data_IF_121918707582
#
_entry.id   IF_121918707582
#
_cell.length_a   1.000
_cell.length_b   1.000
_cell.length_c   1.000
_cell.angle_alpha   90.00
_cell.angle_beta   90.00
_cell.angle_gamma   90.00
#
_symmetry.space_group_name_H-M   'P 1'
#
loop_
_entity.id
_entity.type
_entity.pdbx_description
1 polymer ?
#
# COMPACT_ATOMS: atom_id res chain seq x y z
N UNK A 1 -14.25 -25.50 -79.31
CA UNK A 1 -14.19 -26.54 -80.09
C UNK A 1 -13.28 -27.54 -78.79
N UNK A 2 -13.71 -28.63 -78.63
CA UNK A 2 -12.24 -29.81 -78.50
C UNK A 2 -11.77 -29.88 -77.03
N UNK A 3 -11.67 -30.46 -76.14
CA UNK A 3 -12.53 -31.73 -75.81
C UNK A 3 -12.33 -31.81 -74.21
N UNK A 4 -13.34 -32.43 -73.21
CA UNK A 4 -13.63 -33.35 -72.04
C UNK A 4 -11.98 -34.11 -71.88
N UNK A 5 -11.79 -34.15 -70.27
CA UNK A 5 -12.02 -35.43 -69.56
C UNK A 5 -12.23 -35.12 -68.11
N UNK A 6 -13.55 -35.72 -67.75
CA UNK A 6 -13.90 -37.66 -67.52
C UNK A 6 -13.50 -38.30 -66.14
N UNK A 7 -14.15 -38.06 -65.11
CA UNK A 7 -15.30 -39.09 -64.29
C UNK A 7 -14.08 -39.73 -63.15
N UNK A 8 -15.20 -39.67 -62.32
CA UNK A 8 -15.58 -41.01 -60.80
C UNK A 8 -16.06 -40.48 -59.89
N UNK A 9 -16.53 -40.92 -59.01
CA UNK A 9 -17.66 -41.41 -59.17
C UNK A 9 -18.33 -41.35 -57.84
N UNK A 10 -19.89 -41.43 -57.58
CA UNK A 10 -20.96 -41.22 -56.14
C UNK A 10 -21.06 -42.28 -55.09
N UNK A 11 -20.65 -41.82 -54.28
CA UNK A 11 -21.94 -41.93 -53.57
C UNK A 11 -22.48 -41.69 -52.29
N UNK A 12 -24.22 -41.42 -52.52
CA UNK A 12 -24.77 -40.99 -50.60
C UNK A 12 -24.93 -41.99 -50.00
N UNK A 13 -25.65 -41.77 -48.67
CA UNK A 13 -26.37 -42.25 -47.81
C UNK A 13 -25.57 -42.08 -46.47
N UNK A 14 -26.37 -41.88 -45.58
CA UNK A 14 -27.69 -41.95 -44.64
C UNK A 14 -27.92 -41.15 -43.27
N UNK A 15 -29.00 -40.76 -43.34
CA UNK A 15 -29.53 -39.95 -42.18
C UNK A 15 -29.57 -41.35 -40.88
N UNK A 16 -29.25 -41.63 -39.42
CA UNK A 16 -29.70 -41.80 -38.43
C UNK A 16 -30.06 -40.83 -37.33
N UNK A 17 -30.82 -40.61 -37.07
CA UNK A 17 -31.62 -39.73 -35.89
C UNK A 17 -31.83 -41.19 -34.98
N UNK A 18 -30.75 -40.85 -33.37
CA UNK A 18 -31.20 -41.94 -32.09
C UNK A 18 -31.67 -41.25 -31.11
N UNK A 19 -33.10 -41.25 -31.00
CA UNK A 19 -33.90 -41.15 -29.72
C UNK A 19 -33.81 -42.00 -28.58
N UNK A 20 -33.36 -42.02 -27.51
CA UNK A 20 -33.66 -42.97 -26.90
C UNK A 20 -33.92 -42.58 -25.10
N UNK A 21 -34.73 -42.05 -24.41
CA UNK A 21 -35.73 -43.19 -23.67
C UNK A 21 -34.92 -43.18 -22.49
N UNK A 22 -36.15 -42.46 -21.53
CA UNK A 22 -35.54 -42.14 -19.91
C UNK A 22 -36.23 -44.07 -19.65
N UNK A 23 -35.09 -44.15 -18.30
CA UNK A 23 -35.98 -45.52 -17.74
C UNK A 23 -35.27 -45.14 -15.80
N UNK A 24 -36.70 -44.89 -15.38
CA UNK A 24 -35.85 -44.96 -14.00
C UNK A 24 -36.06 -45.98 -13.34
N UNK A 25 -34.81 -46.50 -12.50
CA UNK A 25 -35.33 -47.27 -11.48
C UNK A 25 -34.80 -46.54 -10.19
N UNK A 26 -35.98 -46.64 -9.03
CA UNK A 26 -35.56 -46.24 -8.07
C UNK A 26 -34.80 -47.07 -6.75
N UNK A 27 -33.78 -46.89 -6.19
CA UNK A 27 -33.10 -47.43 -5.11
C UNK A 27 -32.37 -46.17 -4.21
N UNK A 28 -31.97 -47.23 -2.69
CA UNK A 28 -32.78 -46.09 -1.66
C UNK A 28 -32.00 -44.97 -1.53
N UNK A 29 -32.40 -43.70 -0.75
CA UNK A 29 -31.94 -43.06 0.16
C UNK A 29 -31.18 -43.48 1.46
N UNK A 30 -29.57 -42.81 1.29
CA UNK A 30 -29.18 -42.93 2.43
C UNK A 30 -28.38 -41.34 2.40
N UNK A 31 -29.02 -41.23 3.97
CA UNK A 31 -28.57 -39.41 4.37
C UNK A 31 -27.28 -39.63 4.68
N UNK A 32 -26.47 -38.59 4.39
CA UNK A 32 -25.48 -38.24 4.92
C UNK A 32 -25.31 -36.64 4.32
N UNK A 33 -25.51 -36.06 5.45
CA UNK A 33 -24.85 -34.53 6.33
C UNK A 33 -24.60 -33.52 5.30
N UNK A 34 -25.49 -32.65 4.76
CA UNK A 34 -25.05 -31.24 4.61
C UNK A 34 -23.85 -30.58 5.01
N UNK A 35 -23.23 -30.64 4.74
CA UNK A 35 -22.08 -29.77 4.91
C UNK A 35 -21.77 -28.74 4.57
N UNK A 36 -22.29 -27.73 5.18
CA UNK A 36 -22.18 -26.11 4.81
C UNK A 36 -20.78 -25.49 4.22
N UNK A 37 -20.74 -25.71 3.00
CA UNK A 37 -19.62 -25.11 2.51
C UNK A 37 -19.65 -23.52 2.35
N UNK A 38 -19.54 -22.96 2.78
CA UNK A 38 -19.80 -21.45 2.75
C UNK A 38 -19.92 -20.67 4.09
N UNK A 39 -19.34 -21.29 4.72
CA UNK A 39 -18.25 -20.24 6.03
C UNK A 39 -17.38 -20.44 7.02
N UNK A 40 -16.58 -21.16 6.14
CA UNK A 40 -15.45 -21.71 6.99
C UNK A 40 -13.45 -20.66 6.21
N UNK A 41 -13.79 -20.40 5.60
CA UNK A 41 -12.62 -19.44 4.70
C UNK A 41 -12.19 -17.83 5.28
N UNK A 42 -13.62 -17.37 6.04
CA UNK A 42 -13.37 -16.42 6.72
C UNK A 42 -13.14 -16.15 8.55
N UNK A 43 -13.14 -17.52 9.12
CA UNK A 43 -12.33 -17.83 10.56
C UNK A 43 -11.08 -17.95 10.82
N UNK A 44 -10.42 -17.81 10.22
CA UNK A 44 -9.27 -18.54 10.14
C UNK A 44 -7.82 -17.46 9.84
N UNK A 45 -8.40 -16.85 9.25
CA UNK A 45 -7.35 -15.58 9.29
C UNK A 45 -7.25 -14.32 10.03
N UNK A 46 -7.95 -14.64 11.59
CA UNK A 46 -8.11 -13.49 12.37
C UNK A 46 -7.85 -14.06 13.52
N UNK A 47 -7.70 -15.15 13.95
CA UNK A 47 -6.96 -15.78 15.22
C UNK A 47 -5.85 -16.13 15.32
N UNK A 48 -4.56 -15.82 14.34
CA UNK A 48 -3.21 -15.96 14.86
C UNK A 48 -2.47 -14.14 14.85
N UNK A 49 -3.21 -13.38 14.26
CA UNK A 49 -2.15 -11.95 14.50
C UNK A 49 -2.56 -11.78 15.83
N UNK A 50 -3.87 -11.97 16.64
CA UNK A 50 -3.89 -11.71 17.85
C UNK A 50 -3.48 -12.17 18.80
N UNK A 51 -2.93 -13.50 19.07
CA UNK A 51 -2.06 -13.90 20.10
C UNK A 51 -1.09 -14.09 20.41
N UNK A 52 0.24 -13.82 19.50
CA UNK A 52 1.39 -13.30 19.76
C UNK A 52 1.64 -11.98 20.44
N UNK A 53 0.92 -11.13 20.47
CA UNK A 53 0.95 -9.34 20.91
C UNK A 53 0.32 -9.78 22.73
N UNK A 54 -0.42 -11.04 23.16
CA UNK A 54 -1.13 -10.58 24.60
C UNK A 54 -0.57 -11.00 25.72
N UNK A 55 0.53 -11.94 25.59
CA UNK A 55 0.86 -12.65 26.79
C UNK A 55 1.53 -12.37 27.52
N UNK A 56 2.31 -11.31 27.49
CA UNK A 56 3.55 -11.11 28.37
C UNK A 56 3.09 -9.80 29.60
N UNK A 57 1.45 -9.26 29.52
CA UNK A 57 1.07 -7.91 30.29
C UNK A 57 0.48 -8.43 31.13
N UNK A 58 0.42 -9.20 32.30
CA UNK A 58 -0.27 -9.40 33.34
C UNK A 58 0.52 -9.29 34.96
N UNK A 59 0.35 -8.24 35.49
CA UNK A 59 0.56 -8.16 36.64
C UNK A 59 2.12 -7.65 37.08
N UNK A 60 2.64 -6.64 36.72
CA UNK A 60 3.44 -5.69 38.18
C UNK A 60 2.68 -4.28 38.28
N UNK A 61 2.19 -3.56 38.43
CA UNK A 61 1.63 -2.52 38.98
C UNK A 61 3.05 -1.85 39.42
N UNK A 62 4.34 -1.47 38.64
CA UNK A 62 5.51 -0.99 38.82
C UNK A 62 4.96 0.46 38.84
N UNK A 63 4.90 1.12 40.29
CA UNK A 63 5.45 2.31 40.24
C UNK A 63 6.37 3.33 39.62
N UNK A 64 6.15 3.61 38.49
CA UNK A 64 7.35 4.12 37.21
C UNK A 64 7.92 5.43 38.04
N UNK A 65 9.46 5.42 38.05
CA UNK A 65 9.68 6.32 38.66
C UNK A 65 9.98 7.18 37.09
N UNK A 66 9.55 8.77 37.11
CA UNK A 66 9.70 9.60 36.16
C UNK A 66 10.61 10.44 35.75
N UNK A 67 11.55 9.16 35.83
CA UNK A 67 12.93 9.22 34.75
C UNK A 67 12.95 9.75 33.89
N UNK A 68 13.46 11.16 33.49
CA UNK A 68 13.02 12.06 32.44
C UNK A 68 14.06 10.97 30.97
N UNK A 69 13.31 9.97 30.72
CA UNK A 69 14.18 9.64 29.73
C UNK A 69 14.78 11.01 28.61
N UNK A 70 16.21 10.49 28.63
CA UNK A 70 16.77 11.99 27.54
C UNK A 70 16.39 10.94 26.31
N UNK A 71 15.27 10.39 25.87
CA UNK A 71 15.32 10.66 24.59
C UNK A 71 15.45 11.39 23.58
N UNK A 72 16.66 11.69 23.15
CA UNK A 72 16.99 12.50 21.65
C UNK A 72 16.01 11.54 20.45
N UNK A 73 14.77 12.16 20.08
CA UNK A 73 14.28 11.80 18.55
C UNK A 73 15.00 11.71 17.85
N UNK A 74 15.11 10.72 17.04
CA UNK A 74 15.72 10.79 15.53
C UNK A 74 14.55 11.66 14.74
N UNK A 75 13.11 12.22 15.23
CA UNK A 75 12.26 13.11 14.67
C UNK A 75 12.90 14.71 15.29
N UNK A 76 13.16 15.30 13.84
CA UNK A 76 13.16 16.67 13.88
C UNK A 76 11.86 17.73 13.60
N UNK A 77 11.65 18.73 14.51
CA UNK A 77 10.68 19.56 14.28
C UNK A 77 10.78 20.49 13.89
N UNK A 78 9.36 21.41 12.89
CA UNK A 78 9.88 22.47 12.88
C UNK A 78 8.37 23.39 13.44
N UNK A 79 9.03 24.25 14.63
CA UNK A 79 8.31 25.24 15.11
C UNK A 79 6.95 25.80 14.52
N UNK A 80 7.70 26.63 13.46
CA UNK A 80 6.68 27.05 12.43
C UNK A 80 5.42 26.26 11.87
N UNK A 81 5.68 25.70 11.13
CA UNK A 81 5.26 24.83 10.41
C UNK A 81 4.40 23.68 10.76
N UNK A 82 4.78 23.36 12.05
CA UNK A 82 4.58 21.98 12.61
C UNK A 82 5.30 20.81 11.75
N UNK A 83 6.04 20.51 10.47
CA UNK A 83 6.40 20.03 10.08
C UNK A 83 7.58 19.16 11.08
N UNK A 84 7.74 17.56 10.40
CA UNK A 84 8.26 16.77 11.19
C UNK A 84 9.60 16.31 9.57
N UNK A 85 10.66 16.13 10.20
CA UNK A 85 11.39 15.54 8.94
C UNK A 85 10.95 14.09 9.33
N UNK A 86 11.20 13.64 7.71
CA UNK A 86 10.79 12.22 7.74
C UNK A 86 12.64 11.48 8.16
N UNK A 87 12.75 10.88 8.71
CA UNK A 87 14.10 10.17 9.51
C UNK A 87 14.55 9.23 7.50
N UNK A 88 15.79 9.41 7.53
CA UNK A 88 16.19 9.16 6.22
C UNK A 88 16.26 7.68 5.93
N UNK A 89 16.05 6.93 6.88
CA UNK A 89 15.92 5.26 6.57
C UNK A 89 14.63 4.90 7.80
N UNK A 90 14.07 3.89 6.98
CA UNK A 90 13.47 3.53 8.51
C UNK A 90 12.69 1.93 8.10
N UNK A 91 11.77 1.36 8.73
CA UNK A 91 11.46 0.21 8.58
C UNK A 91 10.90 -0.48 7.02
N UNK A 92 11.57 -0.55 5.99
CA UNK A 92 10.63 -0.72 4.50
C UNK A 92 10.96 0.32 3.55
N UNK A 93 11.76 1.52 4.08
CA UNK A 93 11.87 2.80 3.14
C UNK A 93 13.43 3.30 3.44
N UNK A 94 13.66 4.12 2.44
CA UNK A 94 14.87 4.68 2.49
C UNK A 94 14.60 6.23 1.81
N UNK A 95 15.07 7.47 2.30
CA UNK A 95 14.85 8.61 1.69
C UNK A 95 15.79 8.65 0.18
N UNK A 96 15.81 9.44 -0.35
CA UNK A 96 16.86 9.58 -1.50
C UNK A 96 16.72 11.18 -1.71
N UNK A 97 17.33 11.81 -1.84
CA UNK A 97 17.78 13.02 -2.22
C UNK A 97 17.71 12.87 -3.71
N UNK A 98 17.36 14.05 -4.18
CA UNK A 98 17.72 14.20 -5.81
C UNK A 98 19.35 15.02 -5.74
N UNK A 99 19.45 16.72 -6.47
CA UNK A 99 20.46 17.05 -6.12
C UNK A 99 20.76 17.46 -4.89
N UNK A 100 19.84 18.23 -3.89
CA UNK A 100 19.51 18.61 -2.93
C UNK A 100 19.87 17.62 -1.68
N UNK A 101 20.07 19.05 -0.30
CA UNK A 101 20.37 17.85 0.84
C UNK A 101 19.16 17.24 1.18
N UNK A 102 19.57 15.82 1.96
CA UNK A 102 18.46 15.00 2.50
C UNK A 102 17.43 15.75 3.71
N UNK A 103 17.97 16.88 4.63
CA UNK A 103 17.36 17.44 5.20
C UNK A 103 16.48 18.83 5.10
N UNK A 104 16.47 19.17 3.79
CA UNK A 104 16.05 20.40 3.02
C UNK A 104 14.47 19.73 2.35
N UNK A 105 14.49 19.11 1.97
CA UNK A 105 13.49 18.16 0.66
C UNK A 105 12.37 17.46 1.79
N UNK A 106 12.47 16.55 2.69
CA UNK A 106 11.68 15.72 2.94
C UNK A 106 11.14 16.00 4.51
N UNK A 107 10.56 17.38 4.43
CA UNK A 107 9.50 18.03 5.74
C UNK A 107 8.21 18.32 5.33
N UNK A 108 7.28 17.01 6.16
CA UNK A 108 5.57 16.69 6.36
C UNK A 108 4.85 17.53 7.53
N UNK A 109 4.11 17.40 7.37
CA UNK A 109 2.66 17.20 7.80
C UNK A 109 2.73 15.88 8.79
N UNK A 110 2.76 15.84 9.96
CA UNK A 110 2.62 14.79 10.58
C UNK A 110 1.86 13.44 10.34
N UNK A 111 0.82 13.60 9.95
CA UNK A 111 0.09 12.48 8.94
C UNK A 111 1.03 12.03 7.47
N UNK A 112 1.60 12.91 7.21
CA UNK A 112 2.20 12.73 5.74
C UNK A 112 3.43 11.45 6.54
N UNK A 113 3.69 12.26 7.33
CA UNK A 113 5.34 11.15 7.68
C UNK A 113 4.97 9.85 8.16
N UNK A 114 3.44 9.89 8.92
CA UNK A 114 2.84 8.70 9.76
C UNK A 114 2.51 7.99 8.93
N UNK A 115 2.25 8.34 7.23
CA UNK A 115 1.88 7.17 5.96
C UNK A 115 2.91 6.82 5.79
N UNK A 116 3.87 7.48 5.13
CA UNK A 116 5.14 7.07 4.78
C UNK A 116 5.55 5.61 5.56
N UNK A 117 5.68 6.24 7.27
CA UNK A 117 6.35 4.84 7.90
C UNK A 117 4.99 3.69 7.98
N UNK A 118 3.76 3.72 7.91
CA UNK A 118 3.32 2.97 7.87
C UNK A 118 3.04 2.24 7.08
N UNK A 119 3.33 2.69 5.46
CA UNK A 119 3.02 2.44 4.10
C UNK A 119 4.20 1.35 4.19
N UNK A 120 5.14 1.98 4.40
CA UNK A 120 6.83 1.13 4.21
C UNK A 120 6.88 -0.31 5.06
N UNK A 121 6.16 0.16 6.66
CA UNK A 121 6.74 -0.56 7.22
C UNK A 121 5.46 -2.05 6.60
N UNK A 122 4.29 -1.70 5.98
CA UNK A 122 3.19 -2.94 6.07
C UNK A 122 3.81 -3.44 4.77
N UNK A 123 4.74 -2.55 3.75
CA UNK A 123 5.00 -2.83 2.57
C UNK A 123 6.10 -4.34 2.88
N UNK A 124 7.63 -3.94 3.84
CA UNK A 124 8.14 -4.80 3.89
C UNK A 124 7.42 -5.49 4.53
N UNK A 125 6.34 -5.98 5.48
CA UNK A 125 5.62 -7.25 6.14
C UNK A 125 5.07 -7.70 4.79
N UNK A 126 4.41 -7.24 3.91
CA UNK A 126 3.59 -8.08 2.38
C UNK A 126 5.07 -8.29 1.87
N UNK A 127 6.17 -7.98 1.64
CA UNK A 127 6.70 -7.99 0.39
C UNK A 127 8.24 -8.46 1.47
N UNK A 128 9.02 -9.27 1.98
CA UNK A 128 10.31 -9.02 2.67
C UNK A 128 11.35 -9.36 2.00
N UNK A 129 11.65 -9.44 0.59
CA UNK A 129 12.19 -9.86 -0.26
C UNK A 129 12.42 -8.70 -1.78
N UNK A 130 11.68 -8.12 -1.13
CA UNK A 130 11.48 -6.78 -2.09
C UNK A 130 11.83 -5.70 -1.64
N UNK A 131 12.54 -4.82 -2.80
CA UNK A 131 13.26 -3.61 -2.74
C UNK A 131 12.69 -2.88 -1.13
N UNK A 132 12.88 -1.80 -0.53
CA UNK A 132 12.68 -0.95 -0.04
C UNK A 132 11.86 0.26 -0.54
N UNK A 133 11.13 0.68 0.24
CA UNK A 133 10.12 2.01 -0.83
C UNK A 133 11.51 3.44 -0.96
N UNK A 134 11.43 3.71 -2.17
CA UNK A 134 11.96 4.64 -1.76
C UNK A 134 11.40 6.21 -2.08
N UNK A 135 11.49 7.06 -1.08
CA UNK A 135 11.14 8.10 -0.75
C UNK A 135 11.82 9.88 -1.31
N UNK A 136 11.47 10.63 -1.95
CA UNK A 136 11.77 11.97 -2.54
C UNK A 136 11.23 12.60 -1.65
N UNK A 137 10.93 13.95 -2.57
CA UNK A 137 10.24 15.32 -1.76
C UNK A 137 9.46 15.15 -0.98
N UNK A 138 9.23 15.88 -0.19
CA UNK A 138 8.16 16.56 0.55
C UNK A 138 7.81 17.28 0.48
N UNK A 139 8.46 18.22 1.31
CA UNK A 139 8.46 20.20 1.70
C UNK A 139 9.77 20.51 1.70
N UNK A 140 9.72 21.58 1.57
CA UNK A 140 10.60 22.41 2.79
C UNK A 140 10.52 22.32 4.33
N UNK A 141 11.36 22.68 4.95
CA UNK A 141 11.29 22.44 7.02
C UNK A 141 10.28 23.55 6.79
N UNK A 142 9.65 24.02 6.57
CA UNK A 142 8.70 25.40 6.86
C UNK A 142 7.56 25.44 5.91
N UNK A 143 7.38 24.13 5.12
CA UNK A 143 6.56 24.62 3.26
C UNK A 143 7.05 25.76 2.25
N UNK A 144 6.09 25.98 1.99
CA UNK A 144 5.78 27.55 0.72
C UNK A 144 6.78 26.74 -0.34
N UNK A 145 6.90 27.76 -1.10
CA UNK A 145 7.56 27.87 -2.76
C UNK A 145 9.08 26.55 -2.74
N UNK A 146 8.60 25.44 -3.46
CA UNK A 146 9.32 24.49 -3.75
C UNK A 146 9.96 24.21 -4.92
N UNK A 147 10.63 25.09 -6.16
CA UNK A 147 10.54 25.04 -7.79
C UNK A 147 11.99 23.91 -7.53
N UNK A 148 11.71 22.96 -8.36
CA UNK A 148 10.30 23.37 -9.42
C UNK A 148 9.00 22.42 -9.31
N UNK A 149 9.15 21.83 -7.92
CA UNK A 149 7.70 21.47 -7.64
C UNK A 149 6.26 22.46 -7.12
N UNK A 150 5.80 22.73 -7.84
CA UNK A 150 4.37 23.53 -7.69
C UNK A 150 3.68 23.09 -5.91
N UNK A 151 3.46 21.93 -6.07
CA UNK A 151 2.57 21.41 -4.65
C UNK A 151 3.07 21.26 -3.74
N UNK A 152 4.11 20.57 -3.80
CA UNK A 152 5.07 20.40 -2.18
C UNK A 152 5.56 21.34 -1.38
N UNK A 153 4.38 22.20 -1.06
CA UNK A 153 4.29 23.51 0.13
C UNK A 153 3.64 23.15 1.20
N UNK A 154 2.98 23.09 1.59
CA UNK A 154 2.28 22.33 2.84
C UNK A 154 2.53 20.95 3.46
N UNK A 155 3.26 20.24 2.85
CA UNK A 155 3.88 19.22 3.25
C UNK A 155 2.79 18.07 3.57
N UNK A 156 2.53 17.81 2.29
CA UNK A 156 1.54 17.01 1.95
C UNK A 156 1.01 16.06 0.77
N UNK A 157 2.53 16.45 0.24
CA UNK A 157 2.61 15.86 -0.97
C UNK A 157 4.28 15.10 -0.80
N UNK A 158 3.95 13.48 -1.64
CA UNK A 158 5.20 12.60 -1.30
C UNK A 158 5.91 12.43 -2.34
N UNK A 159 7.25 12.74 -2.72
CA UNK A 159 7.88 11.93 -4.21
C UNK A 159 7.81 10.37 -3.81
N UNK A 160 7.75 9.57 -4.54
CA UNK A 160 7.75 8.10 -4.28
C UNK A 160 8.71 7.56 -5.96
N UNK A 161 9.47 6.67 -5.40
CA UNK A 161 10.16 5.53 -6.75
C UNK A 161 9.09 4.70 -6.85
N UNK A 162 9.00 4.11 -8.03
CA UNK A 162 8.47 3.38 -8.94
C UNK A 162 8.72 1.87 -8.60
N UNK A 163 8.30 0.99 -7.60
CA UNK A 163 9.09 -0.28 -7.39
C UNK A 163 9.56 -0.96 -8.83
N UNK A 164 10.75 -1.71 -8.34
CA UNK A 164 11.76 -2.41 -9.35
C UNK A 164 11.15 -3.18 -8.97
N UNK A 165 11.94 -4.82 -9.97
CA UNK A 165 11.50 -6.09 -9.21
C UNK A 165 12.33 -6.71 -8.29
N UNK A 166 13.83 -6.32 -8.22
CA UNK A 166 15.03 -6.66 -7.51
C UNK A 166 15.61 -5.89 -6.45
N UNK A 167 16.32 -4.48 -7.07
CA UNK A 167 16.71 -3.50 -6.65
C UNK A 167 16.22 -2.13 -6.55
N UNK A 168 16.74 -1.44 -5.69
CA UNK A 168 16.42 -0.22 -4.98
C UNK A 168 16.93 0.84 -6.06
N UNK A 169 16.73 2.10 -6.17
CA UNK A 169 17.22 3.10 -6.95
C UNK A 169 15.94 3.66 -7.58
N UNK A 170 16.83 4.22 -9.18
CA UNK A 170 16.21 5.13 -9.79
C UNK A 170 15.50 4.16 -11.59
N UNK A 171 13.77 4.48 -11.41
CA UNK A 171 13.46 3.65 -12.71
C UNK A 171 12.61 4.79 -13.38
N UNK A 172 12.26 3.76 -14.70
CA UNK A 172 11.18 5.17 -15.39
C UNK A 172 10.25 4.00 -15.39
N UNK A 173 8.51 4.51 -15.97
CA UNK A 173 8.25 3.56 -16.79
C UNK A 173 8.14 2.66 -17.96
N UNK A 174 9.59 2.94 -18.45
CA UNK A 174 10.08 2.01 -19.86
C UNK A 174 11.13 1.40 -19.66
N UNK A 175 11.77 1.53 -18.26
CA UNK A 175 12.60 0.28 -18.27
C UNK A 175 12.33 -0.97 -17.71
N UNK A 176 13.28 -1.38 -18.36
CA UNK A 176 13.65 -3.12 -18.28
C UNK A 176 12.69 -3.70 -16.65
N UNK A 177 13.61 -3.16 -15.57
CA UNK A 177 13.72 -3.57 -14.16
C UNK A 177 12.31 -3.52 -13.08
N UNK A 178 11.82 -2.12 -13.94
CA UNK A 178 10.40 -1.20 -13.53
C UNK A 178 9.38 -2.42 -13.34
N UNK A 179 8.97 -2.73 -12.29
CA UNK A 179 7.68 -3.53 -12.24
C UNK A 179 6.15 -2.78 -11.70
N UNK A 180 5.56 -2.73 -12.71
CA UNK A 180 4.12 -1.86 -12.61
C UNK A 180 3.16 -3.30 -11.78
N UNK A 181 3.22 -3.95 -11.94
CA UNK A 181 2.40 -4.87 -10.80
C UNK A 181 2.73 -4.11 -9.18
N UNK A 182 4.20 -4.38 -8.80
CA UNK A 182 4.46 -4.03 -7.29
C UNK A 182 4.29 -2.40 -7.60
N UNK A 183 4.33 -1.12 -8.67
CA UNK A 183 4.09 -0.47 -8.46
C UNK A 183 2.72 0.00 -7.89
N UNK A 184 1.89 -0.90 -8.72
CA UNK A 184 -0.11 -0.82 -8.40
C UNK A 184 -0.15 -1.09 -7.05
N UNK A 185 0.54 -2.10 -6.87
CA UNK A 185 0.29 -2.67 -5.04
C UNK A 185 0.55 -1.76 -4.16
N UNK A 186 2.19 -1.18 -4.36
CA UNK A 186 2.63 0.29 -3.98
C UNK A 186 0.92 1.71 -3.67
N UNK A 187 0.65 1.52 -4.37
CA UNK A 187 -0.21 2.89 -4.74
C UNK A 187 -1.48 1.98 -3.94
N UNK A 188 -2.12 1.01 -4.15
CA UNK A 188 -3.10 0.32 -3.96
C UNK A 188 -3.28 0.74 -2.26
N UNK A 189 -1.67 0.41 -1.60
CA UNK A 189 -1.02 0.30 -0.38
C UNK A 189 -1.02 1.73 0.12
N UNK A 190 -0.69 2.49 -0.73
CA UNK A 190 -0.92 3.95 -0.07
C UNK A 190 -2.69 4.65 0.16
N UNK A 191 -3.06 3.71 -0.84
CA UNK A 191 -4.90 4.51 -0.65
C UNK A 191 -5.21 3.64 0.29
N UNK A 192 -4.94 2.67 0.55
CA UNK A 192 -5.83 1.73 1.63
C UNK A 192 -5.14 2.12 3.51
N UNK A 193 -4.04 2.39 3.25
CA UNK A 193 -3.41 3.20 4.70
C UNK A 193 -3.64 4.48 4.75
N UNK A 194 -3.63 5.41 3.64
CA UNK A 194 -3.96 6.59 3.78
C UNK A 194 -4.97 7.10 2.75
N UNK A 195 -5.70 8.13 3.67
CA UNK A 195 -6.45 9.00 2.33
C UNK A 195 -5.68 9.64 1.54
N UNK A 196 -5.41 9.37 0.50
CA UNK A 196 -4.91 9.81 -0.99
C UNK A 196 -5.53 10.48 -1.88
N UNK A 197 -5.63 11.55 -1.98
CA UNK A 197 -6.24 12.56 -2.83
C UNK A 197 -6.34 12.00 -4.30
N UNK A 198 -4.91 12.25 -4.73
CA UNK A 198 -4.54 11.66 -6.01
C UNK A 198 -3.03 11.44 -6.28
N UNK A 199 -2.64 10.15 -7.53
CA UNK A 199 -1.33 9.96 -7.63
C UNK A 199 -1.24 10.68 -9.20
N UNK A 200 -0.24 11.36 -9.53
CA UNK A 200 0.19 11.36 -10.89
C UNK A 200 1.88 10.55 -11.08
N UNK A 201 1.16 9.64 -12.13
CA UNK A 201 2.39 8.67 -12.75
C UNK A 201 1.86 8.17 -14.25
N UNK A 202 2.97 8.00 -14.91
CA UNK A 202 2.49 8.38 -16.24
C UNK A 202 3.12 6.71 -16.75
N UNK A 203 2.42 5.55 -16.18
CA UNK A 203 2.53 4.65 -16.62
C UNK A 203 0.61 4.29 -17.06
N UNK A 204 0.62 4.12 -18.81
CA UNK A 204 -0.46 4.03 -19.13
C UNK A 204 -1.78 3.09 -19.24
N UNK A 205 -0.84 1.87 -18.13
CA UNK A 205 -1.77 0.86 -18.06
C UNK A 205 -2.62 0.96 -16.59
N UNK A 206 -1.89 2.05 -15.51
CA UNK A 206 -2.35 1.71 -14.51
C UNK A 206 -3.45 3.36 -14.11
N UNK A 207 -3.19 4.36 -15.05
CA UNK A 207 -3.92 5.22 -15.74
C UNK A 207 -5.60 4.69 -15.75
N UNK A 208 -5.24 4.02 -16.96
CA UNK A 208 -6.81 2.83 -16.92
C UNK A 208 -7.42 2.43 -15.69
N UNK A 209 -6.71 2.12 -15.21
CA UNK A 209 -7.05 0.69 -14.09
C UNK A 209 -7.13 1.47 -12.86
N UNK A 210 -6.81 2.59 -12.61
CA UNK A 210 -6.99 3.45 -11.12
C UNK A 210 -7.24 4.42 -11.38
N UNK A 211 -8.33 4.86 -10.77
CA UNK A 211 -9.43 6.07 -10.42
C UNK A 211 -8.48 7.05 -10.32
N UNK A 212 -7.69 7.21 -9.20
CA UNK A 212 -7.06 8.18 -8.58
C UNK A 212 -5.83 8.73 -9.39
N UNK A 213 -5.07 7.89 -10.41
CA UNK A 213 -3.97 7.56 -10.87
C UNK A 213 -4.36 8.56 -12.21
N UNK A 214 -3.32 9.68 -12.20
CA UNK A 214 -3.32 11.04 -13.33
C UNK A 214 -2.24 10.92 -14.09
N UNK A 215 -2.07 11.56 -15.69
CA UNK A 215 -0.95 11.69 -16.21
C UNK A 215 -0.55 13.32 -15.61
N UNK A 216 0.90 13.50 -15.76
CA UNK A 216 1.25 15.01 -15.58
C UNK A 216 2.77 14.89 -16.27
N UNK A 217 2.82 16.24 -16.68
CA UNK A 217 4.29 15.95 -17.65
C UNK A 217 5.31 16.01 -16.21
N UNK A 218 6.21 15.13 -16.77
CA UNK A 218 7.78 14.86 -15.64
C UNK A 218 7.33 13.30 -15.30
N UNK A 219 6.38 12.86 -14.52
CA UNK A 219 6.01 12.26 -13.58
C UNK A 219 6.01 10.32 -14.27
N UNK A 220 7.53 10.37 -15.11
CA UNK A 220 7.55 8.95 -16.04
C UNK A 220 8.42 8.18 -14.69
N UNK A 221 9.26 8.61 -13.63
CA UNK A 221 10.24 8.34 -12.95
C UNK A 221 9.48 8.03 -11.47
N UNK A 222 8.76 8.74 -11.29
CA UNK A 222 8.03 9.06 -9.77
C UNK A 222 6.71 8.47 -9.28
N UNK A 223 6.51 8.71 -8.47
CA UNK A 223 4.54 8.84 -8.53
C UNK A 223 4.58 10.19 -7.64
N UNK A 224 3.94 11.12 -7.50
CA UNK A 224 3.63 12.26 -6.85
C UNK A 224 2.35 11.93 -6.32
N UNK A 225 2.16 11.00 -5.08
CA UNK A 225 1.49 10.87 -4.10
C UNK A 225 0.98 13.01 -3.30
N UNK A 226 -0.21 12.83 -3.38
CA UNK A 226 -0.98 14.13 -2.94
C UNK A 226 -1.66 13.24 -1.87
N UNK A 227 -1.56 13.43 -0.78
CA UNK A 227 -2.50 13.18 0.82
C UNK A 227 -4.02 14.28 0.73
N UNK A 228 -5.00 13.77 1.19
CA UNK A 228 -6.32 15.06 2.12
C UNK A 228 -5.55 15.39 3.81
N UNK A 229 -5.77 16.73 3.41
CA UNK A 229 -5.21 17.23 4.96
C UNK A 229 -6.19 16.48 6.12
N UNK A 230 -5.84 16.34 7.36
CA UNK A 230 -6.46 15.88 8.39
C UNK A 230 -7.97 15.55 8.44
N UNK A 231 -8.83 16.25 7.88
CA UNK A 231 -10.37 16.16 8.08
C UNK A 231 -10.57 14.42 7.96
N UNK A 232 -10.17 13.89 7.66
CA UNK A 232 -10.93 12.36 7.50
C UNK A 232 -9.80 10.94 6.94
N UNK A 233 -9.04 10.82 7.68
CA UNK A 233 -8.05 9.52 7.74
C UNK A 233 -8.22 8.66 8.70
N UNK A 234 -7.72 7.34 8.60
CA UNK A 234 -7.80 5.87 9.20
C UNK A 234 -7.11 6.03 10.56
N UNK A 235 -7.86 5.78 11.18
CA UNK A 235 -7.43 5.64 12.91
C UNK A 235 -5.79 5.05 12.97
N UNK A 236 -5.21 4.32 12.62
CA UNK A 236 -3.88 4.10 12.35
C UNK A 236 -2.64 5.14 12.07
N UNK A 237 -3.32 5.90 10.97
CA UNK A 237 -2.25 7.35 10.72
C UNK A 237 -2.24 7.93 11.15
N UNK A 238 -3.58 8.54 12.01
CA UNK A 238 -4.01 9.93 12.90
C UNK A 238 -3.03 9.36 14.23
N UNK A 239 -2.91 8.52 14.88
CA UNK A 239 -2.40 7.75 16.05
C UNK A 239 -1.00 7.67 16.03
N UNK A 240 -0.84 7.55 14.79
CA UNK A 240 1.17 7.72 14.61
C UNK A 240 1.09 8.90 13.90
N UNK A 241 0.60 9.41 13.91
CA UNK A 241 1.08 11.25 13.54
C UNK A 241 0.76 11.93 14.73
N UNK A 242 -0.20 11.49 15.54
CA UNK A 242 0.21 11.69 16.82
C UNK A 242 1.20 12.08 17.26
N UNK A 243 1.55 10.28 17.85
CA UNK A 243 2.66 10.23 18.61
C UNK A 243 4.30 10.42 17.48
N UNK A 244 4.01 10.79 16.39
CA UNK A 244 5.19 11.29 15.68
C UNK A 244 5.70 13.12 16.34
N UNK A 245 4.50 13.62 16.28
CA UNK A 245 4.29 14.95 16.64
C UNK A 245 4.45 15.22 17.90
N UNK A 246 4.48 14.11 19.04
CA UNK A 246 4.22 14.47 20.51
C UNK A 246 6.03 14.12 20.61
N UNK A 247 6.56 13.02 19.95
CA UNK A 247 8.02 12.29 20.16
C UNK A 247 8.53 13.80 19.38
N UNK A 248 8.63 14.15 18.38
CA UNK A 248 9.18 15.51 18.01
C UNK A 248 8.83 16.70 18.27
N UNK A 249 8.06 17.01 19.41
CA UNK A 249 8.19 17.76 20.52
C UNK A 249 9.02 17.58 21.88
N UNK A 250 9.30 16.58 21.69
CA UNK A 250 10.45 16.08 23.02
C UNK A 250 8.92 15.74 24.42
N UNK A 251 8.18 15.32 24.49
CA UNK A 251 6.86 14.69 25.09
C UNK A 251 7.26 12.96 24.53
N UNK A 252 7.58 12.16 25.57
CA UNK A 252 7.27 10.86 25.50
C UNK A 252 6.03 10.42 25.15
N UNK A 253 5.60 9.59 24.49
CA UNK A 253 4.26 9.02 24.26
C UNK A 253 3.79 8.81 25.52
N UNK A 254 3.16 9.25 25.70
CA UNK A 254 2.03 8.63 26.99
C UNK A 254 0.91 7.40 26.48
N UNK A 255 1.92 6.41 27.27
CA UNK A 255 1.06 4.74 26.96
C UNK A 255 -0.44 5.15 27.09
N UNK A 256 -1.04 5.23 25.83
CA UNK A 256 -2.58 5.70 26.05
C UNK A 256 -3.01 3.69 26.57
N UNK A 257 -3.78 3.77 27.65
CA UNK A 257 -4.44 2.72 28.18
C UNK A 257 -5.27 2.21 27.28
N UNK A 258 -4.75 1.50 26.22
CA UNK A 258 -5.82 0.20 26.04
C UNK A 258 -7.55 0.53 26.94
N UNK A 259 -8.51 1.27 25.88
CA UNK A 259 -10.16 1.23 26.48
C UNK A 259 -10.14 -0.52 26.64
N UNK A 260 -10.43 -0.60 27.89
CA UNK A 260 -11.30 -1.63 28.70
C UNK A 260 -12.82 -1.44 28.06
N UNK A 261 -12.79 -2.00 27.24
CA UNK A 261 -14.45 -2.55 27.19
C UNK A 261 -14.75 -3.60 27.95
N UNK A 262 -15.89 -3.47 28.98
CA UNK A 262 -16.30 -4.46 29.74
C UNK A 262 -17.87 -3.82 30.41
N UNK A 263 -18.63 -4.84 30.93
CA UNK A 263 -18.72 -6.47 29.77
C UNK A 263 -19.33 -6.37 28.95
#
# INVERSE_FOLDING_TARGET
>A
MILTKAIFVSRTHRMLLVVATVLILALPTLAMAEGNFSSQVNASVSSSVQRDFSADFHSNACKTPKRRLNYKSQYRYSKKSGFVLLPGRGKGYYHFSGPDHPEEDAWGAPEAIACVELVAAEWSTRYPKRPRVGIGDISRRNGGRFAPHVTHRNGLDIDVRPMKRSSEGRTTVSHNAYSRAYTKDLIDLFTEVCAVQRVLFNDPVLIKQMKNVRRSAGHHDHLHVSLKSAVRQPEAVVERANQIRMIARGNAPVDSPQTASNP
#
